data_IF_798470137047
#
_entry.id   IF_798470137047
#
_cell.length_a   1.000
_cell.length_b   1.000
_cell.length_c   1.000
_cell.angle_alpha   90.00
_cell.angle_beta   90.00
_cell.angle_gamma   90.00
#
_symmetry.space_group_name_H-M   'P 1'
#
loop_
_entity.id
_entity.type
_entity.pdbx_description
1 polymer ?
#
# COMPACT_ATOMS: atom_id res chain seq x y z
N UNK A 1 -13.64 32.20 -3.84
CA UNK A 1 -14.76 32.68 -3.54
C UNK A 1 -15.49 31.71 -3.83
N UNK A 2 -15.54 31.65 -5.40
CA UNK A 2 -16.56 31.39 -5.88
C UNK A 2 -16.72 29.25 -5.75
N UNK A 3 -15.62 28.87 -5.53
CA UNK A 3 -15.79 27.25 -4.93
C UNK A 3 -16.52 27.39 -3.75
N UNK A 4 -16.24 28.40 -2.85
CA UNK A 4 -16.41 28.23 -1.58
C UNK A 4 -18.54 28.33 -1.17
N UNK A 5 -18.97 28.34 -2.34
CA UNK A 5 -20.37 28.27 -2.76
C UNK A 5 -21.23 27.33 -1.56
N UNK A 6 -22.15 27.62 -0.87
CA UNK A 6 -22.93 26.72 -0.44
C UNK A 6 -22.99 25.17 -1.33
N UNK A 7 -23.31 25.11 -2.60
CA UNK A 7 -23.21 23.83 -3.28
C UNK A 7 -21.97 22.90 -2.78
N UNK A 8 -20.96 23.74 -3.32
CA UNK A 8 -19.61 22.82 -3.29
C UNK A 8 -18.50 22.44 -2.53
N UNK A 9 -18.91 23.40 -1.41
CA UNK A 9 -18.46 23.23 0.33
C UNK A 9 -19.44 21.93 0.60
N UNK A 10 -20.51 21.79 0.51
CA UNK A 10 -21.10 20.50 1.17
C UNK A 10 -21.11 19.25 0.09
N UNK A 11 -20.87 18.93 -1.09
CA UNK A 11 -20.48 18.31 -1.99
C UNK A 11 -19.08 17.46 -1.21
N UNK A 12 -18.34 18.46 -1.44
CA UNK A 12 -16.74 18.10 -1.04
C UNK A 12 -17.43 17.67 0.53
N UNK A 13 -17.56 18.39 1.27
CA UNK A 13 -17.50 17.79 2.64
C UNK A 13 -18.39 16.64 3.02
N UNK A 14 -19.15 15.96 2.18
CA UNK A 14 -20.14 14.30 2.09
C UNK A 14 -19.39 13.66 1.64
N UNK A 15 -18.18 13.83 0.02
CA UNK A 15 -17.27 13.11 -0.46
C UNK A 15 -16.18 12.71 0.42
N UNK A 16 -15.82 13.94 1.32
CA UNK A 16 -14.23 13.71 2.12
C UNK A 16 -14.89 12.43 3.57
N UNK A 17 -15.84 13.27 3.79
CA UNK A 17 -16.79 12.46 5.03
C UNK A 17 -17.06 10.33 4.78
N UNK A 18 -17.62 10.79 3.56
CA UNK A 18 -17.71 9.04 3.33
C UNK A 18 -16.16 8.11 2.96
N UNK A 19 -15.30 8.86 2.46
CA UNK A 19 -14.14 8.13 2.69
C UNK A 19 -13.03 8.68 3.17
N UNK A 20 -13.12 9.48 4.33
CA UNK A 20 -12.16 9.64 5.74
C UNK A 20 -12.29 8.42 6.40
N UNK A 21 -11.57 7.76 7.60
CA UNK A 21 -11.46 7.19 8.46
C UNK A 21 -12.85 7.33 9.20
N UNK A 22 -13.73 6.35 9.95
CA UNK A 22 -14.79 6.63 10.50
C UNK A 22 -14.45 7.01 12.34
N UNK A 23 -13.42 8.59 12.49
CA UNK A 23 -12.97 9.03 13.66
C UNK A 23 -12.94 10.17 13.62
N UNK A 24 -13.68 10.92 14.93
CA UNK A 24 -13.69 12.19 15.28
C UNK A 24 -12.10 12.34 15.02
N UNK A 25 -12.13 14.34 14.58
CA UNK A 25 -10.75 15.46 14.99
C UNK A 25 -9.40 13.80 14.65
N UNK A 26 -9.86 14.13 13.35
CA UNK A 26 -8.56 13.29 12.34
C UNK A 26 -7.33 14.78 12.04
N UNK A 27 -6.28 14.04 12.42
CA UNK A 27 -5.07 14.48 11.97
C UNK A 27 -4.80 14.20 10.53
N UNK A 28 -5.05 15.66 9.56
CA UNK A 28 -5.10 15.44 8.08
C UNK A 28 -4.14 16.50 7.76
N UNK A 29 -3.38 16.04 6.69
CA UNK A 29 -2.57 16.66 5.60
C UNK A 29 -3.15 16.68 4.52
N UNK A 30 -3.35 18.71 4.07
CA UNK A 30 -3.84 18.76 2.57
C UNK A 30 -2.15 18.73 1.68
N UNK A 31 -2.34 18.40 0.99
CA UNK A 31 -1.10 18.30 0.08
C UNK A 31 -1.05 19.34 -0.91
N UNK A 32 -0.36 19.77 -1.01
CA UNK A 32 -0.89 20.90 -2.42
C UNK A 32 -2.10 21.67 -2.58
N UNK A 33 -2.34 22.56 -1.10
CA UNK A 33 -3.33 23.30 -0.75
C UNK A 33 -4.06 24.58 -1.74
N UNK A 34 -2.85 24.68 -2.37
CA UNK A 34 -3.42 25.88 -3.34
C UNK A 34 -3.69 26.87 -2.44
N UNK A 35 -4.95 27.73 -3.08
CA UNK A 35 -5.19 28.97 -2.30
C UNK A 35 -6.03 28.81 -0.65
N UNK A 36 -6.24 27.13 -0.31
CA UNK A 36 -6.56 26.42 1.08
C UNK A 36 -7.92 26.50 0.90
N UNK A 37 -8.63 25.88 -0.38
CA UNK A 37 -9.92 25.43 -0.11
C UNK A 37 -10.09 24.21 0.69
N UNK A 38 -9.33 23.03 0.93
CA UNK A 38 -9.54 21.80 2.07
C UNK A 38 -8.90 22.10 3.23
N UNK A 39 -8.54 22.99 3.75
CA UNK A 39 -8.46 23.45 5.18
C UNK A 39 -9.68 24.57 5.68
N UNK A 40 -10.67 24.58 4.74
CA UNK A 40 -11.61 25.51 4.84
C UNK A 40 -12.25 24.30 5.10
N UNK A 41 -12.96 23.39 4.07
CA UNK A 41 -13.86 22.05 4.61
C UNK A 41 -14.06 20.79 5.44
N UNK A 42 -12.23 20.94 5.55
CA UNK A 42 -11.47 19.88 6.85
C UNK A 42 -11.98 20.95 8.20
N UNK A 43 -11.84 21.79 8.66
CA UNK A 43 -11.68 23.04 9.67
C UNK A 43 -13.33 23.02 9.82
N UNK A 44 -14.21 23.37 8.95
CA UNK A 44 -15.44 23.13 9.79
C UNK A 44 -16.15 21.49 9.97
N UNK A 45 -15.21 20.50 9.84
CA UNK A 45 -15.76 19.12 9.71
C UNK A 45 -15.16 18.89 11.22
N UNK A 46 -14.36 19.84 11.78
CA UNK A 46 -13.97 19.51 12.98
C UNK A 46 -12.52 18.63 12.62
N UNK A 47 -11.94 18.86 12.03
CA UNK A 47 -10.49 18.33 11.92
C UNK A 47 -9.13 18.92 12.21
N UNK A 48 -7.80 18.45 12.74
CA UNK A 48 -6.83 19.22 12.62
C UNK A 48 -5.70 19.05 11.62
N UNK A 49 -5.62 20.41 10.75
CA UNK A 49 -5.14 20.90 9.49
C UNK A 49 -4.16 21.13 9.11
N UNK A 50 -2.84 20.38 8.65
CA UNK A 50 -1.71 20.85 8.56
C UNK A 50 -1.32 20.62 6.99
N UNK A 51 -1.92 22.10 6.18
CA UNK A 51 -1.59 21.88 4.83
C UNK A 51 -0.51 22.58 4.37
N UNK A 52 0.25 21.78 3.18
CA UNK A 52 1.85 22.06 2.41
C UNK A 52 1.30 22.24 1.11
N UNK A 53 2.29 23.36 0.68
CA UNK A 53 2.47 23.72 -0.63
C UNK A 53 3.91 24.21 -1.07
N UNK A 54 4.52 23.66 -2.04
CA UNK A 54 6.13 24.58 -2.75
C UNK A 54 5.61 25.73 -2.64
N UNK A 55 4.52 26.65 -2.90
CA UNK A 55 4.74 27.80 -3.50
C UNK A 55 4.26 28.57 -2.09
N UNK A 56 4.85 29.86 -1.56
CA UNK A 56 5.01 30.99 -0.67
C UNK A 56 3.29 31.53 -0.79
N UNK A 57 3.09 32.13 -2.18
CA UNK A 57 2.19 32.94 -2.61
C UNK A 57 0.60 32.19 -2.43
N UNK A 58 0.91 30.96 -2.70
CA UNK A 58 -0.24 29.64 -2.47
C UNK A 58 -0.92 30.29 -0.87
N UNK A 59 0.28 29.32 -0.13
CA UNK A 59 -0.30 29.69 1.67
C UNK A 59 -0.28 31.06 1.76
N UNK A 60 0.33 32.32 1.84
CA UNK A 60 -0.36 33.66 1.79
C UNK A 60 -1.58 33.96 1.63
N UNK A 61 -2.03 33.31 0.40
CA UNK A 61 -3.85 33.31 -0.43
C UNK A 61 -4.53 32.49 0.98
N UNK A 62 -4.27 31.17 0.99
CA UNK A 62 -4.78 30.39 1.93
C UNK A 62 -5.13 30.97 3.36
N UNK A 63 -3.46 31.25 4.11
CA UNK A 63 -3.79 31.68 5.58
C UNK A 63 -4.85 32.80 5.33
N UNK A 64 -5.01 33.96 4.27
CA UNK A 64 -6.04 34.99 4.73
C UNK A 64 -7.05 34.39 4.64
N UNK A 65 -7.23 33.45 3.80
CA UNK A 65 -9.13 32.36 3.54
C UNK A 65 -9.43 31.99 4.49
N UNK A 66 -8.65 30.83 5.43
CA UNK A 66 -8.27 30.41 6.46
C UNK A 66 -9.01 31.71 7.63
N UNK A 67 -8.78 32.70 7.77
CA UNK A 67 -8.55 33.84 8.56
C UNK A 67 -9.59 34.63 8.48
N UNK A 68 -10.20 34.61 7.10
CA UNK A 68 -12.08 35.24 6.89
C UNK A 68 -12.58 34.79 6.89
N UNK A 69 -12.47 32.75 7.00
CA UNK A 69 -13.87 32.09 7.38
C UNK A 69 -13.66 31.23 8.62
N UNK A 70 -12.75 32.00 9.54
CA UNK A 70 -12.92 31.76 10.77
C UNK A 70 -12.28 30.25 11.58
N UNK A 71 -11.17 29.94 10.64
CA UNK A 71 -10.96 28.59 10.78
C UNK A 71 -9.34 28.43 10.96
N UNK A 72 -9.39 27.57 11.84
CA UNK A 72 -7.94 26.92 12.69
C UNK A 72 -7.03 26.28 11.31
N UNK A 73 -6.14 26.85 10.71
CA UNK A 73 -5.50 25.56 9.77
C UNK A 73 -3.42 25.93 9.81
N UNK A 74 -2.74 25.04 10.17
CA UNK A 74 -1.15 25.27 10.35
C UNK A 74 -1.23 24.88 9.04
N UNK A 75 -0.10 25.68 8.28
CA UNK A 75 0.31 26.23 6.62
C UNK A 75 1.65 26.07 6.66
N UNK A 76 2.57 25.43 5.61
CA UNK A 76 4.19 25.06 5.77
C UNK A 76 4.15 25.03 4.72
N UNK A 77 5.34 25.98 4.07
CA UNK A 77 5.80 25.53 2.39
C UNK A 77 6.99 24.51 3.08
N UNK A 78 6.12 23.11 1.97
CA UNK A 78 7.11 21.80 1.49
C UNK A 78 6.98 21.41 0.10
N UNK A 79 8.50 20.78 -0.08
CA UNK A 79 7.84 19.90 -0.89
C UNK A 79 7.11 18.76 -0.70
N UNK A 80 6.18 17.65 -1.44
CA UNK A 80 5.69 16.58 -1.38
C UNK A 80 6.20 15.47 -1.88
N UNK A 81 7.65 15.55 -1.80
CA UNK A 81 8.56 14.42 -2.47
C UNK A 81 9.36 14.40 -1.16
N UNK A 82 9.68 15.40 -0.15
CA UNK A 82 10.33 15.21 0.68
C UNK A 82 9.33 15.64 2.28
N UNK A 83 9.11 14.95 2.67
CA UNK A 83 7.62 15.52 4.21
C UNK A 83 8.53 15.43 5.12
N UNK A 84 8.84 16.40 5.83
CA UNK A 84 9.37 17.15 7.01
C UNK A 84 8.92 16.44 8.33
N UNK A 85 7.92 15.20 8.13
CA UNK A 85 6.91 14.75 9.48
C UNK A 85 7.88 13.50 9.51
N UNK A 86 7.37 13.09 10.88
CA UNK A 86 7.64 11.40 11.52
C UNK A 86 6.65 10.81 10.83
N UNK A 87 7.24 9.22 10.73
CA UNK A 87 6.08 8.09 10.16
C UNK A 87 4.90 7.99 10.94
N UNK A 88 4.11 7.59 10.23
CA UNK A 88 2.62 7.85 11.02
C UNK A 88 2.00 9.07 11.47
N UNK A 89 2.04 9.89 11.33
CA UNK A 89 1.57 11.16 11.91
C UNK A 89 -0.11 11.52 11.24
N UNK A 90 -0.33 11.18 9.78
CA UNK A 90 -1.38 11.47 9.47
C UNK A 90 -2.90 10.50 10.00
N UNK A 91 -3.57 10.65 10.09
CA UNK A 91 -5.46 9.88 9.65
C UNK A 91 -5.51 9.99 8.61
N UNK A 92 -5.37 10.96 7.88
CA UNK A 92 -6.01 11.11 6.57
C UNK A 92 -4.44 12.43 5.83
N UNK A 93 -4.14 11.82 4.57
CA UNK A 93 -3.77 12.65 3.41
C UNK A 93 -4.89 12.88 2.56
N UNK A 94 -4.94 14.38 1.57
CA UNK A 94 -5.94 14.67 0.82
C UNK A 94 -5.23 15.30 0.14
N UNK A 95 -5.46 15.23 -1.62
CA UNK A 95 -4.99 16.43 -2.58
C UNK A 95 -5.87 16.42 -3.40
N UNK A 96 -5.87 17.36 -4.04
CA UNK A 96 -6.64 17.62 -5.38
C UNK A 96 -5.94 18.86 -6.57
N UNK A 97 -5.45 17.87 -7.58
CA UNK A 97 -4.80 18.14 -8.67
C UNK A 97 -3.76 18.83 -8.81
N UNK A 98 -3.18 17.65 -7.98
CA UNK A 98 -1.38 17.56 -7.64
C UNK A 98 -0.95 16.72 -8.18
N UNK A 99 -1.26 15.67 -8.71
CA UNK A 99 -0.64 14.31 -8.58
C UNK A 99 -0.40 14.25 -9.97
N UNK A 100 -0.69 15.28 -11.05
CA UNK A 100 -0.71 15.42 -12.35
C UNK A 100 1.12 16.71 -12.37
N UNK A 101 1.21 17.31 -11.53
CA UNK A 101 2.41 17.79 -11.67
C UNK A 101 3.76 16.99 -11.15
N UNK A 102 3.47 16.18 -10.30
CA UNK A 102 4.37 15.52 -9.69
C UNK A 102 5.35 15.27 -10.57
N UNK A 103 6.57 15.54 -10.31
CA UNK A 103 7.89 15.47 -11.30
C UNK A 103 8.88 13.85 -10.79
N UNK A 104 8.37 13.07 -9.65
CA UNK A 104 8.70 11.94 -9.03
C UNK A 104 7.69 11.40 -8.37
N UNK A 105 6.41 10.67 -9.22
CA UNK A 105 5.51 10.17 -8.76
C UNK A 105 5.82 9.60 -7.29
N UNK A 106 6.64 8.42 -8.00
CA UNK A 106 6.82 7.57 -6.97
C UNK A 106 7.45 7.55 -5.84
N UNK A 107 8.55 8.30 -5.73
CA UNK A 107 9.06 9.03 -4.61
C UNK A 107 7.69 9.79 -3.76
N UNK A 108 7.06 10.71 -4.07
CA UNK A 108 6.11 11.45 -3.79
C UNK A 108 5.21 9.71 -2.62
N UNK A 109 4.87 9.46 -3.29
CA UNK A 109 4.05 8.52 -2.99
C UNK A 109 4.69 7.72 -1.52
N UNK A 110 5.87 6.87 -1.75
CA UNK A 110 6.33 6.03 -0.95
C UNK A 110 6.32 7.23 0.53
N UNK A 111 6.78 8.70 0.55
CA UNK A 111 6.74 9.68 1.48
C UNK A 111 4.97 9.65 1.88
N UNK A 112 3.90 9.68 1.23
CA UNK A 112 2.76 10.02 2.03
C UNK A 112 2.26 8.62 2.49
N UNK A 113 2.49 7.52 1.59
CA UNK A 113 2.90 6.49 2.85
C UNK A 113 3.01 6.53 3.97
N UNK A 114 4.67 6.97 3.78
CA UNK A 114 5.78 6.81 5.36
C UNK A 114 4.60 7.76 6.64
N UNK A 115 4.36 8.20 6.04
CA UNK A 115 3.61 9.94 6.78
C UNK A 115 2.16 9.34 7.32
N UNK A 116 1.37 8.85 6.42
CA UNK A 116 0.19 7.48 7.28
C UNK A 116 -0.01 7.13 7.94
N UNK A 117 -0.73 7.30 8.78
CA UNK A 117 -0.81 6.18 10.27
C UNK A 117 -1.28 5.18 9.13
N UNK A 118 -1.43 3.66 10.43
CA UNK A 118 -1.75 2.01 9.74
C UNK A 118 -3.11 2.66 9.99
N UNK A 119 -3.85 2.10 9.02
CA UNK A 119 -5.55 2.30 8.90
C UNK A 119 -6.13 3.35 8.33
N UNK A 120 -4.63 4.98 8.26
CA UNK A 120 -5.08 5.88 7.64
C UNK A 120 -5.53 5.74 6.17
N UNK A 121 -6.49 7.13 5.49
CA UNK A 121 -6.52 7.05 4.34
C UNK A 121 -5.87 8.15 2.87
N UNK A 122 -5.46 7.70 2.15
CA UNK A 122 -4.81 8.92 0.96
C UNK A 122 -6.43 9.13 0.10
N UNK A 123 -6.93 10.29 -0.08
CA UNK A 123 -7.80 10.69 -0.81
C UNK A 123 -7.06 11.57 -2.00
N UNK A 124 -6.58 11.18 -3.12
CA UNK A 124 -6.56 11.54 -4.42
C UNK A 124 -7.72 12.16 -5.37
N UNK A 125 -7.99 13.58 -6.18
CA UNK A 125 -9.07 13.79 -6.84
C UNK A 125 -8.02 14.74 -7.77
N UNK A 126 -8.38 14.05 -8.95
CA UNK A 126 -7.59 14.39 -10.11
C UNK A 126 -7.67 14.17 -11.49
N UNK A 127 -7.16 14.66 -12.68
CA UNK A 127 -7.79 14.17 -13.62
C UNK A 127 -6.75 13.70 -14.64
N UNK A 128 -7.05 13.44 -16.04
CA UNK A 128 -5.54 13.50 -16.87
C UNK A 128 -5.58 14.63 -17.75
N UNK A 129 -5.16 15.96 -17.37
CA UNK A 129 -5.06 16.98 -17.65
C UNK A 129 -4.81 17.40 -19.17
N UNK A 130 -3.54 16.53 -19.27
CA UNK A 130 -2.21 16.56 -20.39
C UNK A 130 -3.05 15.86 -21.45
N UNK A 131 -3.50 14.78 -21.43
CA UNK A 131 -4.16 13.55 -22.31
C UNK A 131 -4.46 14.28 -23.31
N UNK A 132 -5.03 15.29 -23.36
CA UNK A 132 -5.60 16.07 -25.28
C UNK A 132 -4.20 16.76 -25.86
N UNK A 133 -2.77 16.90 -25.31
CA UNK A 133 -2.19 16.95 -25.66
C UNK A 133 -1.06 15.82 -26.67
N UNK A 134 -1.66 14.36 -26.35
CA UNK A 134 -1.43 12.96 -26.62
C UNK A 134 -2.43 12.35 -27.36
N UNK A 135 -3.08 12.53 -26.68
CA UNK A 135 -4.43 11.95 -27.47
C UNK A 135 -5.56 12.53 -28.29
N UNK A 136 -5.11 13.06 -30.06
CA UNK A 136 -6.39 13.56 -30.45
C UNK A 136 -8.17 13.48 -30.59
N UNK A 137 -8.31 12.36 -29.74
CA UNK A 137 -10.16 12.13 -29.69
C UNK A 137 -9.91 13.16 -28.29
N UNK A 138 -9.22 13.45 -27.47
CA UNK A 138 -9.19 13.85 -26.10
C UNK A 138 -9.06 15.21 -26.41
N UNK A 139 -8.31 16.09 -28.06
CA UNK A 139 -8.12 17.58 -28.06
C UNK A 139 -9.40 17.82 -28.98
N UNK A 140 -9.87 16.96 -29.55
CA UNK A 140 -10.84 17.57 -30.49
C UNK A 140 -12.00 17.92 -29.53
N UNK A 141 -12.50 16.48 -28.75
CA UNK A 141 -13.32 16.82 -27.63
C UNK A 141 -13.34 18.12 -26.31
N UNK A 142 -11.84 18.54 -26.57
CA UNK A 142 -11.73 19.96 -25.66
C UNK A 142 -11.85 20.21 -26.38
N UNK A 143 -11.39 20.81 -27.85
CA UNK A 143 -11.98 22.09 -28.77
C UNK A 143 -13.55 22.38 -29.01
N UNK A 144 -13.83 21.09 -29.02
CA UNK A 144 -15.43 21.66 -29.07
C UNK A 144 -16.27 21.51 -27.97
N UNK A 145 -15.66 21.00 -26.78
CA UNK A 145 -16.30 21.55 -25.55
C UNK A 145 -16.35 22.97 -24.97
N UNK A 146 -14.86 23.33 -25.69
CA UNK A 146 -14.59 24.66 -25.23
C UNK A 146 -15.23 26.29 -26.27
N UNK A 147 -15.94 25.50 -27.55
CA UNK A 147 -16.25 26.21 -28.22
C UNK A 147 -17.97 26.41 -27.55
N UNK A 148 -18.89 25.24 -27.24
CA UNK A 148 -19.83 25.26 -26.39
C UNK A 148 -19.67 26.37 -25.39
N UNK A 149 -18.45 25.99 -24.38
CA UNK A 149 -18.82 27.02 -23.59
C UNK A 149 -18.88 28.26 -23.25
N UNK A 150 -18.22 28.68 -25.15
CA UNK A 150 -17.72 30.20 -25.54
C UNK A 150 -19.31 30.45 -25.53
N UNK A 151 -19.91 29.54 -26.31
CA UNK A 151 -21.49 29.72 -26.53
C UNK A 151 -22.61 30.31 -25.36
N UNK A 152 -22.36 29.26 -24.53
CA UNK A 152 -23.47 29.35 -23.10
C UNK A 152 -22.66 30.54 -22.48
N UNK A 153 -21.62 30.39 -21.82
CA UNK A 153 -21.41 31.25 -20.66
C UNK A 153 -20.34 32.67 -21.15
N UNK A 154 -19.64 32.51 -22.33
CA UNK A 154 -18.93 33.86 -22.93
C UNK A 154 -17.74 33.14 -22.95
N UNK A 155 -16.31 34.19 -22.83
CA UNK A 155 -15.41 33.66 -22.70
C UNK A 155 -14.47 33.18 -21.27
N UNK A 156 -14.24 31.54 -21.39
CA UNK A 156 -13.65 31.37 -20.05
C UNK A 156 -12.47 32.46 -19.32
N UNK A 157 -12.55 32.34 -18.02
CA UNK A 157 -11.88 33.38 -17.03
C UNK A 157 -10.66 33.89 -17.83
N UNK A 158 -9.87 34.90 -17.97
CA UNK A 158 -8.51 35.48 -18.60
C UNK A 158 -7.65 34.36 -18.05
N UNK A 159 -7.27 33.20 -19.15
CA UNK A 159 -6.47 32.56 -19.18
C UNK A 159 -4.96 33.47 -19.20
N UNK A 160 -4.66 33.51 -18.20
CA UNK A 160 -3.12 34.31 -17.84
C UNK A 160 -2.19 33.55 -19.28
N UNK A 161 -1.86 34.25 -19.79
CA UNK A 161 -1.05 33.61 -21.11
C UNK A 161 -0.15 32.32 -20.82
N UNK A 162 -0.54 31.62 -21.68
CA UNK A 162 0.32 30.24 -21.65
C UNK A 162 1.75 30.49 -21.92
N UNK A 163 2.35 30.41 -20.71
CA UNK A 163 3.78 30.51 -20.71
C UNK A 163 4.45 29.39 -21.34
N UNK A 164 5.72 29.38 -21.49
CA UNK A 164 6.40 28.13 -22.16
C UNK A 164 6.11 26.52 -21.43
N UNK A 165 4.72 26.11 -21.90
CA UNK A 165 4.48 24.58 -21.40
C UNK A 165 5.20 23.33 -21.66
N UNK A 166 6.19 23.84 -21.80
CA UNK A 166 7.36 22.23 -22.14
C UNK A 166 7.74 21.66 -21.22
N UNK A 167 7.50 22.63 -20.04
CA UNK A 167 7.99 22.05 -18.52
C UNK A 167 6.73 20.92 -17.82
N UNK A 168 5.64 21.47 -18.68
CA UNK A 168 4.64 20.73 -18.42
C UNK A 168 4.96 19.31 -18.90
N UNK A 169 4.94 19.46 -20.27
CA UNK A 169 4.78 18.41 -21.04
C UNK A 169 5.79 17.38 -20.78
N UNK A 170 6.80 17.87 -19.94
CA UNK A 170 7.46 17.19 -19.94
C UNK A 170 7.22 16.07 -18.25
N UNK A 171 6.30 16.40 -17.16
CA UNK A 171 5.86 15.55 -16.26
C UNK A 171 5.62 14.32 -16.50
N UNK A 172 5.92 13.28 -15.96
CA UNK A 172 5.84 12.01 -16.22
C UNK A 172 4.47 11.43 -16.57
N UNK A 173 3.64 12.11 -15.34
CA UNK A 173 1.81 11.70 -14.84
C UNK A 173 1.08 11.71 -16.49
N UNK A 174 1.76 13.19 -17.46
CA UNK A 174 0.63 13.38 -18.72
C UNK A 174 0.74 12.33 -19.45
N UNK A 175 1.06 11.68 -20.03
CA UNK A 175 1.28 10.39 -20.26
C UNK A 175 0.68 8.94 -20.09
N UNK A 176 0.79 8.37 -18.97
CA UNK A 176 -0.29 8.04 -18.67
C UNK A 176 -1.65 7.37 -18.26
N UNK A 177 -1.81 6.53 -18.22
CA UNK A 177 -3.85 6.14 -18.09
C UNK A 177 -3.71 6.50 -16.33
N UNK A 178 -4.44 7.12 -16.16
CA UNK A 178 -4.86 7.57 -15.09
C UNK A 178 -6.36 7.28 -14.63
N UNK A 179 -6.97 6.72 -13.59
CA UNK A 179 -6.17 6.61 -12.58
C UNK A 179 -5.34 4.96 -12.10
N UNK A 180 -5.61 4.23 -13.06
CA UNK A 180 -5.50 2.87 -13.44
C UNK A 180 -3.46 2.76 -13.17
N UNK A 181 -2.67 3.76 -13.62
CA UNK A 181 -1.42 3.55 -13.17
C UNK A 181 -0.82 3.95 -12.11
N UNK A 182 -2.16 4.91 -11.14
CA UNK A 182 -1.69 5.28 -9.64
C UNK A 182 -2.38 4.05 -8.84
N UNK A 183 -3.23 3.29 -9.24
CA UNK A 183 -3.66 2.02 -8.42
C UNK A 183 -2.66 1.35 -8.37
N UNK A 184 -2.05 0.96 -9.55
CA UNK A 184 -0.80 -0.52 -9.61
C UNK A 184 -0.12 -0.12 -8.91
N UNK A 185 0.92 1.35 -9.05
CA UNK A 185 1.78 1.52 -7.67
C UNK A 185 1.56 1.99 -6.62
N UNK A 186 0.22 2.54 -6.14
CA UNK A 186 -0.35 2.36 -4.88
C UNK A 186 0.22 1.05 -4.20
N UNK A 187 -0.79 0.34 -4.78
CA UNK A 187 -1.39 -1.30 -4.57
C UNK A 187 0.58 -1.66 -4.50
N UNK A 188 1.58 -1.50 -4.72
CA UNK A 188 2.35 -2.11 -4.92
C UNK A 188 3.30 -1.51 -3.81
N UNK A 189 3.06 -0.67 -3.21
CA UNK A 189 3.80 0.00 -1.92
C UNK A 189 3.15 -0.07 -0.72
N UNK A 190 1.91 -1.08 -1.14
CA UNK A 190 1.57 -1.67 0.64
C UNK A 190 -0.18 -0.56 0.30
N UNK A 191 -0.96 -0.13 -0.18
CA UNK A 191 -1.60 0.52 -0.10
C UNK A 191 -3.12 -0.70 -0.87
N UNK A 192 -4.33 -0.41 0.18
CA UNK A 192 -5.37 -1.50 -0.34
C UNK A 192 -6.07 -0.06 -0.92
N UNK A 193 -6.51 0.00 -2.50
CA UNK A 193 -6.55 0.45 -3.64
C UNK A 193 -8.01 0.62 -3.94
N UNK A 194 -9.29 1.36 -3.80
CA UNK A 194 -10.35 1.60 -4.92
C UNK A 194 -10.49 3.43 -5.73
N UNK A 195 -11.41 3.36 -6.68
CA UNK A 195 -10.95 3.77 -7.13
C UNK A 195 -12.49 4.54 -8.30
N UNK A 196 -12.80 5.98 -8.13
CA UNK A 196 -13.85 6.26 -9.04
C UNK A 196 -13.65 6.89 -10.33
N UNK A 197 -13.91 6.53 -11.50
CA UNK A 197 -13.40 6.88 -13.02
C UNK A 197 -14.00 8.15 -13.22
N UNK A 198 -14.90 8.83 -12.49
CA UNK A 198 -15.43 9.73 -12.56
C UNK A 198 -16.41 10.41 -11.28
N UNK A 199 -15.84 11.67 -10.73
CA UNK A 199 -16.88 12.13 -9.78
C UNK A 199 -17.66 13.09 -9.69
N UNK A 200 -17.36 13.61 -11.20
CA UNK A 200 -17.61 15.34 -12.04
C UNK A 200 -19.39 15.41 -11.16
N UNK A 201 -20.09 14.57 -11.43
CA UNK A 201 -21.54 14.46 -11.62
C UNK A 201 -21.97 15.28 -9.83
N UNK A 202 -21.10 14.83 -8.87
CA UNK A 202 -21.19 14.91 -7.30
C UNK A 202 -20.57 16.46 -7.07
N UNK A 203 -19.39 16.58 -8.01
CA UNK A 203 -18.51 17.93 -7.41
C UNK A 203 -18.45 19.03 -8.46
N UNK A 204 -18.49 18.65 -9.73
CA UNK A 204 -18.19 19.92 -10.64
C UNK A 204 -20.26 20.43 -10.87
N UNK A 205 -19.93 21.53 -10.83
CA UNK A 205 -20.73 22.38 -12.18
C UNK A 205 -21.10 22.37 -13.18
N UNK A 206 -21.95 22.63 -13.91
CA UNK A 206 -22.30 21.90 -15.24
C UNK A 206 -21.44 23.02 -16.06
N UNK A 207 -20.74 24.22 -15.72
CA UNK A 207 -20.15 24.88 -16.63
C UNK A 207 -18.67 24.18 -16.44
N UNK A 208 -18.19 23.16 -15.53
CA UNK A 208 -16.91 22.54 -15.20
C UNK A 208 -17.15 21.58 -16.61
N UNK A 209 -18.20 20.86 -16.00
CA UNK A 209 -18.67 19.26 -16.60
C UNK A 209 -18.25 19.73 -18.32
N UNK A 210 -19.05 20.89 -18.44
CA UNK A 210 -18.78 21.26 -20.28
C UNK A 210 -17.35 21.30 -20.44
N UNK A 211 -16.93 22.17 -19.78
CA UNK A 211 -14.88 22.42 -20.19
C UNK A 211 -14.32 21.37 -20.13
N UNK A 212 -14.46 20.86 -19.09
CA UNK A 212 -13.49 19.54 -18.68
C UNK A 212 -14.28 18.28 -18.64
N UNK A 213 -15.31 17.63 -19.10
CA UNK A 213 -15.81 16.64 -19.08
C UNK A 213 -14.74 15.49 -19.77
N UNK A 214 -13.78 16.19 -20.81
CA UNK A 214 -13.82 15.38 -21.94
C UNK A 214 -12.19 14.65 -20.71
N UNK A 215 -11.76 14.92 -20.00
CA UNK A 215 -10.79 14.17 -18.95
C UNK A 215 -11.75 14.15 -17.49
N UNK A 216 -12.49 14.10 -17.22
CA UNK A 216 -13.05 13.70 -15.84
C UNK A 216 -12.68 13.60 -14.51
N UNK A 217 -12.72 14.42 -13.55
CA UNK A 217 -11.89 13.76 -12.21
C UNK A 217 -12.30 12.82 -11.81
N UNK A 218 -11.02 11.84 -11.14
CA UNK A 218 -11.35 10.42 -10.74
C UNK A 218 -11.10 11.19 -9.48
N UNK A 219 -11.19 9.61 -8.51
CA UNK A 219 -11.42 9.60 -6.70
C UNK A 219 -10.86 8.51 -6.76
N UNK A 220 -9.36 8.81 -6.15
CA UNK A 220 -8.23 7.21 -5.74
C UNK A 220 -9.29 7.14 -3.93
N UNK A 221 -8.74 6.17 -3.29
CA UNK A 221 -8.68 5.95 -1.88
C UNK A 221 -7.95 4.71 -1.77
N UNK A 222 -6.80 5.38 -1.25
CA UNK A 222 -5.84 4.60 -0.98
C UNK A 222 -5.60 4.37 0.64
N UNK A 223 -5.96 3.03 1.23
CA UNK A 223 -6.00 2.93 2.81
C UNK A 223 -4.55 2.10 3.35
N UNK A 224 -4.14 2.68 4.21
CA UNK A 224 -3.13 1.69 4.91
C UNK A 224 -3.19 0.79 5.67
N UNK A 225 -3.08 -0.32 5.38
CA UNK A 225 -3.12 -1.56 6.20
C UNK A 225 -3.39 -1.22 7.43
N UNK A 226 -4.10 -1.65 8.41
CA UNK A 226 -3.46 -1.67 9.39
C UNK A 226 -2.37 -2.54 10.80
N UNK A 227 -1.73 -3.39 9.73
CA UNK A 227 -0.08 -3.53 9.86
C UNK A 227 0.21 -3.64 8.17
N UNK A 228 1.37 -2.75 8.52
CA UNK A 228 2.23 -3.20 7.24
C UNK A 228 2.79 -4.64 7.39
N UNK A 229 2.70 -4.95 8.00
CA UNK A 229 3.25 -7.07 7.93
C UNK A 229 2.26 -7.73 7.65
N UNK A 230 1.22 -7.18 7.88
CA UNK A 230 -0.10 -8.04 7.33
C UNK A 230 -0.55 -8.22 5.60
N UNK A 231 0.11 -6.99 4.96
CA UNK A 231 -0.46 -6.70 3.42
C UNK A 231 0.58 -7.67 2.63
N UNK A 232 1.78 -7.54 3.00
CA UNK A 232 3.01 -7.80 2.35
C UNK A 232 2.93 -9.58 2.66
N UNK A 233 2.75 -9.91 3.39
CA UNK A 233 2.02 -11.52 4.47
C UNK A 233 0.66 -11.89 3.79
N UNK A 234 -0.08 -11.31 3.51
CA UNK A 234 -0.92 -11.79 2.98
C UNK A 234 -0.65 -12.02 1.00
N UNK A 235 -0.16 -11.03 0.35
CA UNK A 235 0.40 -11.50 -0.85
C UNK A 235 1.04 -12.43 -1.21
N UNK A 236 2.01 -12.73 -0.03
CA UNK A 236 3.19 -13.70 0.28
C UNK A 236 2.13 -15.19 0.28
N UNK A 237 1.07 -15.13 1.47
CA UNK A 237 0.39 -16.06 1.46
C UNK A 237 -0.43 -16.75 -0.14
N UNK A 238 -1.12 -15.68 -0.69
CA UNK A 238 -1.73 -15.51 -1.87
C UNK A 238 -1.09 -16.40 -3.18
N UNK A 239 -0.13 -16.02 -2.97
CA UNK A 239 1.45 -16.61 -3.73
C UNK A 239 1.40 -17.84 -3.84
N UNK A 240 1.72 -17.87 -2.54
CA UNK A 240 1.97 -19.53 -2.28
C UNK A 240 0.68 -20.40 -2.34
N UNK A 241 -0.46 -19.68 -2.16
CA UNK A 241 -1.83 -20.90 -1.65
C UNK A 241 -1.47 -21.22 -3.33
N UNK A 242 -1.87 -20.30 -4.44
CA UNK A 242 -1.86 -20.66 -5.78
C UNK A 242 -0.70 -21.52 -6.47
N UNK A 243 0.24 -21.63 -5.47
CA UNK A 243 1.41 -22.35 -6.31
C UNK A 243 1.71 -23.58 -5.62
N UNK A 244 0.68 -24.01 -4.56
CA UNK A 244 1.12 -25.13 -3.28
C UNK A 244 0.35 -26.42 -4.10
N UNK A 245 0.14 -26.65 -4.95
CA UNK A 245 -0.29 -28.14 -5.87
C UNK A 245 0.86 -28.36 -6.33
N UNK A 246 1.55 -27.70 -7.32
CA UNK A 246 2.86 -27.60 -8.07
C UNK A 246 4.37 -27.66 -7.66
N UNK A 247 4.23 -27.44 -6.49
CA UNK A 247 5.22 -26.94 -5.67
C UNK A 247 5.27 -28.69 -4.36
N UNK A 248 4.36 -28.98 -4.02
CA UNK A 248 4.02 -29.99 -3.53
C UNK A 248 4.68 -31.35 -4.31
N UNK A 249 3.77 -31.32 -5.85
CA UNK A 249 4.17 -32.26 -6.49
C UNK A 249 6.29 -32.57 -6.66
N UNK A 250 6.78 -31.11 -6.84
CA UNK A 250 7.79 -31.12 -6.90
C UNK A 250 8.72 -31.69 -5.55
N UNK A 251 7.94 -31.00 -4.66
CA UNK A 251 8.38 -31.45 -3.19
C UNK A 251 8.28 -32.74 -3.14
N UNK A 252 7.77 -33.61 -3.48
CA UNK A 252 7.29 -34.95 -2.86
C UNK A 252 8.50 -35.84 -4.04
N UNK A 253 8.53 -35.40 -5.02
CA UNK A 253 9.84 -36.22 -6.18
C UNK A 253 10.83 -36.00 -5.82
N UNK A 254 11.21 -34.62 -4.99
CA UNK A 254 12.79 -34.12 -4.09
C UNK A 254 12.61 -35.16 -3.42
N UNK A 255 11.65 -35.05 -2.68
CA UNK A 255 11.71 -36.10 -1.13
C UNK A 255 12.06 -37.45 -1.43
N UNK A 256 11.69 -37.95 -2.59
CA UNK A 256 12.00 -39.89 -2.96
C UNK A 256 12.94 -39.59 -3.47
N UNK A 257 13.78 -38.61 -4.64
CA UNK A 257 14.55 -38.67 -5.22
C UNK A 257 16.12 -38.36 -4.38
N UNK A 258 16.16 -36.74 -3.93
CA UNK A 258 17.26 -36.41 -3.70
C UNK A 258 17.55 -36.57 -2.03
N UNK A 259 16.34 -36.89 -1.14
CA UNK A 259 16.46 -36.65 0.61
C UNK A 259 17.47 -37.11 1.04
N UNK A 260 18.60 -37.97 0.43
CA UNK A 260 19.99 -38.35 0.77
C UNK A 260 20.79 -37.21 1.07
N UNK A 261 21.14 -36.46 -0.19
CA UNK A 261 21.84 -35.80 -0.76
C UNK A 261 22.10 -34.22 0.49
N UNK A 262 20.54 -34.42 1.19
CA UNK A 262 20.55 -33.21 2.27
C UNK A 262 20.80 -33.57 3.27
N UNK A 263 20.12 -35.20 3.96
CA UNK A 263 20.40 -35.80 5.29
C UNK A 263 22.19 -36.01 5.47
N UNK A 264 22.85 -35.99 4.58
CA UNK A 264 24.59 -36.35 4.53
C UNK A 264 24.99 -34.57 4.60
N UNK A 265 24.30 -33.54 4.30
CA UNK A 265 24.57 -32.37 4.60
C UNK A 265 24.09 -32.23 6.22
N UNK A 266 23.48 -32.38 6.30
CA UNK A 266 22.71 -31.89 7.91
C UNK A 266 22.77 -32.82 9.00
N UNK A 267 22.28 -34.41 8.82
CA UNK A 267 22.91 -34.99 9.91
C UNK A 267 24.53 -34.67 10.69
N UNK A 268 25.36 -34.41 10.23
CA UNK A 268 26.19 -34.40 10.40
C UNK A 268 26.87 -32.84 11.30
N UNK A 269 26.00 -31.98 11.22
CA UNK A 269 26.33 -30.96 11.55
C UNK A 269 24.90 -30.62 12.84
N UNK A 270 24.29 -31.67 13.21
CA UNK A 270 23.08 -31.99 14.05
C UNK A 270 23.68 -31.60 15.60
N UNK A 271 23.23 -31.03 16.50
CA UNK A 271 23.94 -31.01 18.04
C UNK A 271 23.79 -33.13 18.27
N UNK A 272 24.97 -33.80 19.10
CA UNK A 272 24.83 -34.85 19.59
C UNK A 272 23.57 -34.76 21.16
N UNK A 273 22.79 -34.86 20.26
CA UNK A 273 21.62 -35.04 21.49
C UNK A 273 20.71 -35.65 21.73
N UNK A 274 19.87 -36.86 22.29
CA UNK A 274 18.57 -37.59 21.75
C UNK A 274 17.50 -36.51 21.93
N UNK A 275 16.10 -37.23 21.25
CA UNK A 275 15.21 -35.96 21.52
C UNK A 275 14.94 -34.82 21.03
N UNK A 276 16.07 -34.66 19.97
CA UNK A 276 15.98 -33.60 19.61
C UNK A 276 14.56 -33.18 19.01
N UNK A 277 14.31 -31.57 19.48
CA UNK A 277 13.14 -30.79 19.16
C UNK A 277 13.39 -29.93 18.12
N UNK A 278 12.69 -30.00 16.83
CA UNK A 278 13.53 -29.39 15.48
C UNK A 278 12.01 -28.71 15.01
N UNK A 279 12.69 -27.63 14.24
CA UNK A 279 11.56 -26.41 13.93
C UNK A 279 11.92 -25.90 12.51
N UNK A 280 11.15 -26.23 11.67
CA UNK A 280 11.24 -25.93 10.20
C UNK A 280 10.34 -25.04 9.73
N UNK A 281 11.04 -23.85 9.61
CA UNK A 281 10.63 -22.53 9.15
C UNK A 281 10.38 -22.56 7.94
N UNK A 282 8.82 -22.16 7.23
CA UNK A 282 8.83 -22.24 5.89
C UNK A 282 8.87 -23.42 5.24
N UNK A 283 7.90 -24.11 6.32
CA UNK A 283 7.86 -25.63 5.74
C UNK A 283 7.44 -26.24 4.28
N UNK A 284 6.86 -25.03 3.76
CA UNK A 284 6.08 -25.48 2.66
C UNK A 284 5.28 -26.92 3.03
N UNK A 285 5.32 -27.84 1.49
CA UNK A 285 4.60 -28.98 1.88
C UNK A 285 5.52 -30.20 2.69
N UNK A 286 6.11 -29.63 3.35
CA UNK A 286 6.91 -30.72 4.76
C UNK A 286 8.06 -31.43 4.20
N UNK A 287 8.77 -30.53 3.47
CA UNK A 287 10.31 -31.68 2.85
C UNK A 287 10.93 -31.58 4.02
N UNK A 288 11.66 -31.08 4.82
CA UNK A 288 12.45 -30.86 5.80
C UNK A 288 11.99 -31.71 7.07
N UNK A 289 10.42 -31.35 7.14
CA UNK A 289 9.42 -32.04 8.59
C UNK A 289 9.35 -33.30 8.15
N UNK A 290 9.08 -34.06 7.29
CA UNK A 290 8.87 -35.25 6.67
C UNK A 290 10.73 -36.00 7.07
N UNK A 291 11.23 -35.29 6.33
CA UNK A 291 13.17 -35.94 5.93
C UNK A 291 12.80 -36.25 8.07
N UNK A 292 13.21 -35.12 8.78
CA UNK A 292 13.71 -35.34 9.88
C UNK A 292 12.59 -36.29 10.72
N UNK A 293 11.47 -36.29 10.26
CA UNK A 293 10.61 -37.30 11.45
C UNK A 293 11.08 -39.08 11.06
N UNK A 294 11.33 -38.53 9.99
CA UNK A 294 12.00 -40.30 9.41
C UNK A 294 12.93 -40.96 9.93
N UNK A 295 14.15 -40.10 10.27
CA UNK A 295 14.96 -39.94 11.29
C UNK A 295 14.87 -39.76 12.67
N UNK A 296 13.40 -39.70 13.49
CA UNK A 296 13.02 -40.29 14.59
C UNK A 296 13.24 -38.62 15.56
N UNK A 297 13.24 -37.65 15.29
CA UNK A 297 13.42 -36.30 15.14
C UNK A 297 11.62 -36.30 15.79
N UNK A 298 11.34 -35.11 16.93
CA UNK A 298 10.32 -34.64 17.12
C UNK A 298 10.18 -33.24 16.42
N UNK A 299 9.26 -32.53 15.46
CA UNK A 299 9.31 -31.52 14.32
C UNK A 299 8.10 -30.96 14.61
N UNK A 300 7.87 -29.63 14.35
CA UNK A 300 7.52 -28.76 14.43
C UNK A 300 7.40 -28.11 13.31
N UNK A 301 6.51 -27.69 12.02
CA UNK A 301 6.56 -27.20 10.91
C UNK A 301 5.96 -25.74 10.83
N UNK A 302 6.35 -24.72 10.68
CA UNK A 302 5.24 -23.68 10.31
C UNK A 302 5.32 -22.94 8.83
N UNK A 303 4.57 -23.00 8.26
CA UNK A 303 4.15 -21.72 7.34
C UNK A 303 3.08 -21.17 7.25
N UNK A 304 3.12 -20.29 6.55
CA UNK A 304 1.87 -18.71 6.49
C UNK A 304 1.13 -19.11 5.51
N UNK A 305 1.42 -19.92 4.75
CA UNK A 305 0.41 -20.55 3.37
C UNK A 305 -0.48 -21.66 4.00
N UNK A 306 -1.61 -21.93 4.65
CA UNK A 306 -2.31 -22.86 5.31
C UNK A 306 -2.88 -24.10 3.94
N UNK A 307 -3.07 -23.59 2.46
CA UNK A 307 -2.58 -24.55 1.87
C UNK A 307 -1.51 -25.62 1.60
N UNK A 308 0.04 -25.01 1.82
CA UNK A 308 1.51 -25.21 1.96
C UNK A 308 1.18 -26.38 3.33
N UNK A 309 0.47 -25.77 4.05
CA UNK A 309 0.31 -26.94 5.60
C UNK A 309 -0.66 -28.24 5.29
N UNK A 310 -1.98 -28.03 4.46
CA UNK A 310 -2.66 -29.17 3.94
C UNK A 310 -1.78 -30.06 3.02
N UNK A 311 -1.19 -29.35 2.23
CA UNK A 311 -0.07 -30.58 1.40
C UNK A 311 0.82 -31.07 2.69
N UNK A 312 1.70 -30.48 3.09
CA UNK A 312 2.12 -30.75 4.35
C UNK A 312 1.68 -32.41 5.05
N UNK A 313 0.78 -31.82 5.42
CA UNK A 313 -0.19 -33.15 6.21
C UNK A 313 -0.38 -34.25 4.86
N UNK A 314 -0.67 -34.13 3.89
CA UNK A 314 -1.50 -35.03 3.38
C UNK A 314 0.04 -35.68 2.59
N UNK A 315 1.53 -35.08 2.33
CA UNK A 315 2.44 -35.93 1.96
C UNK A 315 2.70 -36.32 3.42
N UNK A 316 2.62 -35.91 4.63
CA UNK A 316 3.45 -36.72 5.87
C UNK A 316 2.57 -38.17 5.71
N UNK A 317 0.74 -38.44 5.94
CA UNK A 317 0.33 -39.25 5.83
C UNK A 317 0.43 -40.60 4.21
N UNK A 318 0.81 -39.95 3.59
CA UNK A 318 1.59 -40.90 2.08
C UNK A 318 2.53 -41.73 2.56
N UNK A 319 3.51 -40.40 2.55
CA UNK A 319 4.71 -40.86 2.81
C UNK A 319 5.66 -41.61 4.12
N UNK A 320 4.95 -41.06 5.13
CA UNK A 320 5.27 -41.91 6.56
C UNK A 320 4.19 -42.00 7.57
N UNK A 321 2.72 -42.80 7.44
CA UNK A 321 1.68 -43.10 7.66
C UNK A 321 1.88 -43.55 9.00
N UNK A 322 2.79 -44.49 9.45
CA UNK A 322 2.84 -45.01 10.61
C UNK A 322 3.33 -43.86 11.85
N UNK A 323 4.19 -42.36 11.37
CA UNK A 323 4.62 -41.43 11.95
C UNK A 323 4.28 -39.87 12.02
N UNK A 324 3.33 -40.05 11.08
CA UNK A 324 2.98 -38.81 10.35
C UNK A 324 2.08 -37.65 11.42
N UNK A 325 1.49 -38.61 12.29
CA UNK A 325 0.92 -37.99 13.62
C UNK A 325 2.20 -37.02 14.49
N UNK A 326 2.80 -37.61 14.67
CA UNK A 326 4.42 -36.93 15.47
C UNK A 326 4.94 -35.62 14.87
N UNK A 327 3.92 -35.37 13.85
CA UNK A 327 4.47 -33.70 13.25
C UNK A 327 3.63 -33.14 13.55
N UNK A 328 3.99 -31.85 13.71
CA UNK A 328 3.32 -31.04 14.20
C UNK A 328 3.04 -29.95 13.30
N UNK A 329 2.29 -29.47 12.41
CA UNK A 329 2.15 -28.31 11.66
C UNK A 329 0.87 -27.56 11.98
N UNK A 330 1.91 -26.07 12.15
CA UNK A 330 0.78 -24.93 12.41
C UNK A 330 1.19 -23.65 11.76
N UNK A 331 0.06 -23.38 11.28
CA UNK A 331 -0.12 -21.61 10.39
C UNK A 331 0.64 -20.40 12.08
N UNK A 332 1.89 -19.98 11.27
CA UNK A 332 2.45 -18.70 11.83
C UNK A 332 3.28 -18.25 11.06
N UNK A 333 3.39 -16.79 11.55
CA UNK A 333 4.29 -15.79 10.90
C UNK A 333 5.77 -16.17 11.31
N UNK A 334 6.72 -16.40 10.39
CA UNK A 334 7.91 -16.66 10.54
C UNK A 334 8.91 -15.39 11.66
N UNK A 335 8.34 -14.27 11.33
CA UNK A 335 8.72 -13.13 12.07
C UNK A 335 8.26 -12.92 13.46
N UNK A 336 6.91 -13.84 13.80
CA UNK A 336 6.33 -13.53 15.14
C UNK A 336 6.03 -14.53 15.44
N UNK A 337 7.16 -15.36 16.46
CA UNK A 337 6.62 -17.04 16.61
C UNK A 337 5.89 -16.98 17.79
N UNK A 338 4.98 -17.53 17.95
CA UNK A 338 4.25 -17.82 19.07
C UNK A 338 4.76 -19.27 20.25
N UNK A 339 6.28 -19.30 20.18
CA UNK A 339 6.35 -20.10 21.31
C UNK A 339 7.15 -19.66 22.40
N UNK A 340 7.44 -20.18 23.27
CA UNK A 340 8.08 -19.63 23.97
C UNK A 340 10.44 -19.89 24.44
N UNK A 341 11.12 -19.02 24.82
CA UNK A 341 12.12 -18.85 25.11
C UNK A 341 12.77 -20.00 24.91
N UNK A 342 14.04 -20.87 24.48
CA UNK A 342 14.67 -21.88 24.57
C UNK A 342 13.58 -23.15 23.85
N UNK A 343 12.72 -23.33 23.16
CA UNK A 343 11.83 -24.11 22.67
C UNK A 343 12.68 -25.25 21.89
N UNK A 344 13.40 -25.30 21.05
CA UNK A 344 13.79 -26.12 19.98
C UNK A 344 15.70 -25.81 20.12
N UNK A 345 15.96 -26.84 19.75
CA UNK A 345 17.12 -27.57 19.30
C UNK A 345 18.16 -26.99 18.31
N UNK A 346 16.89 -27.42 17.07
CA UNK A 346 17.30 -27.21 16.12
C UNK A 346 16.43 -26.08 15.00
N UNK A 347 16.90 -25.42 14.50
CA UNK A 347 16.06 -24.63 13.24
C UNK A 347 16.85 -25.00 11.95
N UNK A 348 15.58 -25.24 11.37
CA UNK A 348 15.75 -25.59 9.77
C UNK A 348 14.99 -24.55 8.91
N UNK A 349 15.33 -23.78 7.59
CA UNK A 349 14.42 -23.36 6.93
C UNK A 349 15.29 -23.36 5.32
N UNK A 350 14.47 -23.39 4.31
CA UNK A 350 14.79 -23.53 3.16
C UNK A 350 13.71 -22.84 1.79
N UNK A 351 14.55 -22.02 1.50
CA UNK A 351 13.62 -20.84 0.17
C UNK A 351 12.95 -20.29 0.81
N UNK A 352 12.82 -19.36 2.37
CA UNK A 352 12.49 -18.46 3.00
C UNK A 352 13.02 -17.51 3.13
N UNK A 353 14.28 -16.83 3.53
CA UNK A 353 14.59 -15.91 3.85
C UNK A 353 14.38 -15.01 2.96
N UNK A 354 14.72 -14.64 1.52
CA UNK A 354 14.16 -13.79 0.14
C UNK A 354 13.36 -13.48 0.28
N UNK A 355 12.10 -13.49 0.74
CA UNK A 355 10.36 -13.41 0.98
C UNK A 355 10.20 -12.55 2.41
N UNK A 356 11.27 -12.30 3.78
CA UNK A 356 10.53 -11.92 4.36
C UNK A 356 10.85 -10.43 4.61
N UNK A 357 10.00 -9.79 4.77
CA UNK A 357 9.71 -8.41 5.54
C UNK A 357 10.88 -7.95 6.21
N UNK A 358 10.88 -8.62 7.47
CA UNK A 358 11.88 -7.92 8.04
C UNK A 358 12.72 -9.01 9.00
N UNK A 359 13.95 -9.38 7.73
CA UNK A 359 14.44 -10.20 8.00
C UNK A 359 15.42 -9.94 9.31
N UNK A 360 15.82 -8.93 9.93
CA UNK A 360 16.32 -9.05 11.20
C UNK A 360 15.16 -9.43 12.42
N UNK A 361 14.05 -8.95 12.55
CA UNK A 361 13.19 -9.39 13.33
C UNK A 361 13.39 -10.91 13.43
N UNK A 362 12.92 -11.38 12.18
CA UNK A 362 12.89 -13.00 12.02
C UNK A 362 13.74 -13.62 12.64
N UNK A 363 15.21 -13.04 12.68
CA UNK A 363 16.21 -13.98 12.86
C UNK A 363 16.64 -13.58 14.59
N UNK A 364 15.69 -12.45 14.69
CA UNK A 364 15.76 -12.19 16.38
C UNK A 364 14.58 -13.30 17.15
N UNK A 365 13.96 -13.33 16.39
CA UNK A 365 12.73 -14.69 16.90
C UNK A 365 13.19 -16.38 16.60
N UNK A 366 13.73 -16.12 15.52
CA UNK A 366 14.35 -17.51 15.40
C UNK A 366 15.62 -17.69 16.64
N UNK A 367 16.32 -17.32 16.93
CA UNK A 367 17.31 -16.99 18.18
C UNK A 367 16.97 -16.83 19.23
N UNK A 368 15.67 -16.26 19.55
CA UNK A 368 14.98 -16.41 20.73
C UNK A 368 14.09 -17.50 21.20
N UNK A 369 13.76 -18.32 20.15
CA UNK A 369 13.03 -20.04 20.60
C UNK A 369 14.39 -20.47 20.32
N UNK A 370 15.35 -20.44 19.69
CA UNK A 370 16.64 -21.85 19.48
C UNK A 370 17.38 -22.01 21.55
N UNK A 371 17.78 -23.28 21.60
CA UNK A 371 18.36 -23.23 23.07
C UNK A 371 19.49 -22.50 22.90
N UNK A 372 19.67 -21.88 23.97
CA UNK A 372 21.31 -21.38 23.88
C UNK A 372 21.99 -22.73 24.65
N UNK A 373 22.23 -23.71 23.92
CA UNK A 373 23.85 -24.40 24.08
C UNK A 373 25.06 -24.19 23.97
N UNK A 374 25.77 -24.70 25.21
CA UNK A 374 27.37 -24.65 24.98
C UNK A 374 27.59 -26.24 23.96
N UNK A 375 27.67 -25.69 22.32
CA UNK A 375 28.07 -26.64 21.82
C UNK A 375 29.76 -26.95 22.07
#
# INVERSE_FOLDING_TARGET
RRELDSFRRKAWAKKITENAPDKPNLSVLDIGTGPGFFPIVLGELGHNVMAIDCTENMLEKAKKLAQSEDITADFLKMDSHALSFEDNTFDLLINRNVTWTLYDPEKAYKEWYRVLKPGGRLLIFDANWLLGYYREDIRKQNQENEKLFHEKYGSPWETGGHGDESHILSLPMGKVDRPEWDKQYLEKIGFQVTYEKSVIDELWGEDEKLIYGATPMFMIVAEKPLSSSGYLLDNIQKYWDMRSETYSIQNREELMTEQNKWIDKILPRLPQKKNMRILDIGCGPGFFSIMMAQHGYQVTGIDYSEQMLMHALENAKDIIPDIADSITFRKMDAQNLEFEDNSFDVILSRNLTWGLEHPVKAYQEWLRVLCQGKF
#
